data_IF_910522680221
#
_entry.id   IF_910522680221
#
_cell.length_a   1.000
_cell.length_b   1.000
_cell.length_c   1.000
_cell.angle_alpha   90.00
_cell.angle_beta   90.00
_cell.angle_gamma   90.00
#
_symmetry.space_group_name_H-M   'P 1'
#
loop_
_entity.id
_entity.type
_entity.pdbx_description
1 polymer ?
#
# COMPACT_ATOMS: atom_id res chain seq x y z
N UNK A 1 -26.53 76.06 76.77
CA UNK A 1 -27.51 74.64 77.47
C UNK A 1 -26.45 73.86 77.69
N UNK A 2 -25.94 73.62 78.84
CA UNK A 2 -25.14 72.89 78.65
C UNK A 2 -25.39 71.60 79.17
N UNK A 3 -24.99 71.20 77.41
CA UNK A 3 -25.11 69.21 77.26
C UNK A 3 -24.60 67.95 77.95
N UNK A 4 -25.13 67.60 78.78
CA UNK A 4 -24.66 66.37 79.80
C UNK A 4 -23.28 65.70 79.05
N UNK A 5 -22.26 65.60 79.36
CA UNK A 5 -21.33 64.94 78.65
C UNK A 5 -21.64 63.46 78.41
N UNK A 6 -22.62 62.77 79.04
CA UNK A 6 -22.65 61.49 78.79
C UNK A 6 -23.88 61.16 77.74
N UNK A 7 -24.57 62.32 76.39
CA UNK A 7 -25.26 62.09 75.62
C UNK A 7 -24.50 61.16 74.68
N UNK A 8 -25.21 60.49 73.82
CA UNK A 8 -24.40 59.71 72.54
C UNK A 8 -23.84 61.03 71.44
N UNK A 9 -25.32 61.98 71.21
CA UNK A 9 -24.56 63.28 70.42
C UNK A 9 -23.00 63.84 70.69
N UNK A 10 -22.89 64.08 71.87
CA UNK A 10 -21.87 64.34 72.84
C UNK A 10 -20.75 63.35 72.18
N UNK A 11 -20.94 62.54 72.34
CA UNK A 11 -19.97 60.86 72.17
C UNK A 11 -19.56 61.64 70.50
N UNK A 12 -20.82 61.35 69.41
CA UNK A 12 -20.48 61.26 68.19
C UNK A 12 -19.15 62.54 67.83
N UNK A 13 -19.54 63.72 68.63
CA UNK A 13 -18.78 65.35 68.18
C UNK A 13 -17.37 64.76 68.59
N UNK A 14 -16.90 64.22 69.51
CA UNK A 14 -15.92 64.08 70.28
C UNK A 14 -15.33 62.62 69.43
N UNK A 15 -16.10 61.86 68.69
CA UNK A 15 -15.26 60.91 67.99
C UNK A 15 -14.65 61.15 66.55
N UNK A 16 -15.51 62.61 66.13
CA UNK A 16 -15.26 63.41 65.13
C UNK A 16 -14.16 63.90 65.13
N UNK A 17 -13.72 65.10 66.39
CA UNK A 17 -12.80 66.01 66.78
C UNK A 17 -11.80 65.58 67.67
N UNK A 18 -11.66 64.51 68.46
CA UNK A 18 -10.66 64.45 69.26
C UNK A 18 -10.33 62.97 68.94
N UNK A 19 -10.77 62.08 67.83
CA UNK A 19 -10.63 60.77 67.97
C UNK A 19 -11.10 59.72 68.96
N UNK A 20 -11.80 59.97 69.74
CA UNK A 20 -12.40 59.98 71.23
C UNK A 20 -12.94 58.21 70.80
N UNK A 21 -12.39 56.95 70.85
CA UNK A 21 -13.45 55.76 70.61
C UNK A 21 -13.09 55.12 71.98
N UNK A 22 -14.00 54.32 72.01
CA UNK A 22 -13.86 53.23 72.81
C UNK A 22 -12.77 52.02 72.66
N UNK A 23 -12.44 51.34 73.95
CA UNK A 23 -11.81 50.24 73.66
C UNK A 23 -12.71 49.49 72.83
N UNK A 24 -11.65 48.39 71.72
CA UNK A 24 -12.41 47.57 71.03
C UNK A 24 -13.19 48.27 69.67
N UNK A 25 -13.70 49.37 69.69
CA UNK A 25 -14.90 50.38 68.74
C UNK A 25 -13.44 50.02 67.50
N UNK A 26 -14.13 50.06 66.25
CA UNK A 26 -14.16 49.97 65.16
C UNK A 26 -13.84 51.58 64.46
N UNK A 27 -13.08 52.06 63.75
CA UNK A 27 -13.32 53.62 62.88
C UNK A 27 -14.69 53.17 62.12
N UNK A 28 -15.48 53.70 62.26
CA UNK A 28 -16.27 53.81 60.57
C UNK A 28 -16.47 54.58 60.06
N UNK A 29 -16.03 54.42 58.94
CA UNK A 29 -15.38 55.94 57.78
C UNK A 29 -16.37 56.01 56.60
N UNK A 30 -17.68 55.81 57.11
CA UNK A 30 -18.90 55.96 56.78
C UNK A 30 -19.13 55.62 54.94
N UNK A 31 -18.28 54.92 54.32
CA UNK A 31 -17.84 54.02 53.16
C UNK A 31 -19.56 54.12 52.97
N UNK A 32 -19.86 54.30 50.82
CA UNK A 32 -21.12 53.86 50.77
C UNK A 32 -21.08 52.10 50.33
N UNK A 33 -21.29 50.83 51.20
CA UNK A 33 -20.65 49.52 50.71
C UNK A 33 -21.71 49.66 49.99
N UNK A 34 -21.44 48.50 48.44
CA UNK A 34 -22.42 47.82 48.10
C UNK A 34 -23.06 46.54 49.18
N UNK A 35 -24.26 45.97 48.44
CA UNK A 35 -25.45 45.73 48.98
C UNK A 35 -24.51 44.08 49.52
N UNK A 36 -24.21 43.62 48.25
CA UNK A 36 -23.31 42.57 48.06
C UNK A 36 -21.91 41.80 49.28
N UNK A 37 -21.19 43.09 49.70
CA UNK A 37 -20.51 43.28 50.86
C UNK A 37 -20.75 43.48 52.24
N UNK A 38 -21.95 43.61 52.22
CA UNK A 38 -22.63 44.17 53.66
C UNK A 38 -23.21 42.25 54.25
N UNK A 39 -22.90 41.67 53.25
CA UNK A 39 -23.24 39.80 53.92
C UNK A 39 -21.75 39.44 54.49
N UNK A 40 -22.33 38.47 56.26
CA UNK A 40 -21.74 37.80 56.39
C UNK A 40 -20.34 37.17 56.09
N UNK A 41 -21.45 36.39 54.67
CA UNK A 41 -20.58 35.21 53.51
C UNK A 41 -19.78 36.06 52.74
N UNK A 42 -19.47 37.44 52.11
CA UNK A 42 -19.14 37.92 51.15
C UNK A 42 -17.30 37.98 51.34
N UNK A 43 -16.60 37.65 50.20
CA UNK A 43 -15.16 37.58 50.84
C UNK A 43 -14.60 38.50 49.93
N UNK A 44 -13.85 39.18 50.69
CA UNK A 44 -13.20 40.44 49.61
C UNK A 44 -11.50 39.39 49.53
N UNK A 45 -10.93 40.54 47.79
CA UNK A 45 -10.08 39.88 47.46
C UNK A 45 -10.93 39.66 45.95
N UNK A 46 -9.64 39.28 44.77
CA UNK A 46 -10.08 38.49 44.04
C UNK A 46 -10.75 37.13 44.18
N UNK A 47 -11.72 37.26 44.40
CA UNK A 47 -11.68 35.28 43.94
C UNK A 47 -11.61 34.69 43.43
N UNK A 48 -10.28 33.84 42.89
CA UNK A 48 -9.93 32.91 41.80
C UNK A 48 -11.41 32.21 42.04
N UNK A 49 -11.69 31.98 40.78
CA UNK A 49 -13.01 31.23 40.49
C UNK A 49 -12.51 29.67 40.50
N UNK A 50 -13.00 29.20 41.51
CA UNK A 50 -12.85 27.86 41.89
C UNK A 50 -13.09 26.78 40.65
N UNK A 51 -12.18 26.26 40.22
CA UNK A 51 -12.75 25.91 38.38
C UNK A 51 -13.85 25.10 38.90
N UNK A 52 -14.94 25.70 38.39
CA UNK A 52 -16.19 25.26 38.37
C UNK A 52 -16.25 23.72 37.76
N UNK A 53 -16.61 22.49 38.90
CA UNK A 53 -16.43 21.19 38.40
C UNK A 53 -16.59 21.12 36.67
N UNK A 54 -15.06 20.77 36.32
CA UNK A 54 -14.93 19.97 34.59
C UNK A 54 -13.58 18.97 34.94
N UNK A 55 -13.80 18.36 33.80
CA UNK A 55 -12.54 17.49 33.66
C UNK A 55 -11.15 18.22 33.88
N UNK A 56 -10.81 19.48 33.74
CA UNK A 56 -9.69 20.15 34.13
C UNK A 56 -8.58 19.17 33.11
N UNK A 57 -7.59 18.99 33.39
CA UNK A 57 -6.26 18.04 33.07
C UNK A 57 -7.10 16.92 32.45
N UNK A 58 -8.27 15.96 33.38
CA UNK A 58 -9.09 14.55 32.34
C UNK A 58 -9.08 14.86 30.89
N UNK A 59 -9.65 15.93 30.69
CA UNK A 59 -10.13 16.55 29.02
C UNK A 59 -8.56 16.79 28.45
N UNK A 60 -8.24 17.24 29.37
CA UNK A 60 -6.55 17.74 27.91
C UNK A 60 -5.48 16.33 27.74
N UNK A 61 -6.17 15.77 28.58
CA UNK A 61 -4.53 14.77 28.85
C UNK A 61 -5.80 13.65 27.52
N UNK A 62 -6.62 13.69 27.67
CA UNK A 62 -7.61 13.12 26.61
C UNK A 62 -8.21 13.11 25.26
N UNK A 63 -7.00 13.16 24.11
CA UNK A 63 -7.42 13.45 22.89
C UNK A 63 -8.42 13.21 22.24
N UNK A 64 -9.31 12.06 22.59
CA UNK A 64 -10.52 11.31 21.95
C UNK A 64 -11.53 12.24 22.73
N UNK A 65 -11.39 13.06 23.60
CA UNK A 65 -12.95 13.19 23.92
C UNK A 65 -12.82 14.98 23.72
N UNK A 66 -13.82 15.46 23.08
CA UNK A 66 -13.98 16.73 22.50
C UNK A 66 -13.63 17.88 24.12
N UNK A 67 -14.18 18.88 23.70
CA UNK A 67 -14.01 20.15 24.95
C UNK A 67 -15.65 19.60 25.64
N UNK A 68 -16.58 19.10 24.73
CA UNK A 68 -17.53 19.01 25.27
C UNK A 68 -18.28 17.28 26.16
N UNK A 69 -16.52 16.73 26.06
CA UNK A 69 -16.94 15.48 27.00
C UNK A 69 -17.05 14.33 25.90
N UNK A 70 -18.08 14.33 24.30
CA UNK A 70 -18.15 13.93 23.57
C UNK A 70 -16.85 12.94 22.85
N UNK A 71 -17.16 11.61 22.31
CA UNK A 71 -16.30 11.20 21.41
C UNK A 71 -16.39 11.28 20.02
N UNK A 72 -15.00 11.79 19.60
CA UNK A 72 -15.25 11.90 18.13
C UNK A 72 -16.23 10.59 17.36
N UNK A 73 -17.25 10.46 16.46
CA UNK A 73 -17.97 9.38 16.11
C UNK A 73 -17.53 9.53 14.75
N UNK A 74 -17.45 8.39 14.47
CA UNK A 74 -17.02 8.26 12.19
C UNK A 74 -18.14 8.98 11.66
N UNK A 75 -17.66 10.15 11.17
CA UNK A 75 -18.57 11.15 10.55
C UNK A 75 -18.37 10.88 8.91
N UNK A 76 -19.51 10.66 8.14
CA UNK A 76 -19.71 10.76 6.72
C UNK A 76 -19.34 11.65 6.08
N UNK A 77 -18.15 11.17 5.13
CA UNK A 77 -17.10 12.03 4.13
C UNK A 77 -17.37 11.54 2.23
N UNK A 78 -17.13 12.74 2.05
CA UNK A 78 -17.19 12.76 0.70
C UNK A 78 -15.85 11.34 -0.08
N UNK A 79 -16.75 10.32 -0.53
CA UNK A 79 -15.79 9.21 -1.18
C UNK A 79 -14.77 10.29 -1.85
N UNK A 80 -14.80 10.81 -2.28
CA UNK A 80 -13.23 11.43 -2.89
C UNK A 80 -12.37 11.76 -2.04
N UNK A 81 -12.54 12.33 -0.91
CA UNK A 81 -11.82 12.62 -0.25
C UNK A 81 -11.09 11.56 0.71
N UNK A 82 -11.75 10.13 1.05
CA UNK A 82 -11.41 9.22 1.59
C UNK A 82 -10.63 8.22 0.54
N UNK A 83 -10.95 8.63 -0.40
CA UNK A 83 -9.87 7.74 -1.91
C UNK A 83 -8.92 8.53 -2.08
N UNK A 84 -8.46 9.82 -2.19
CA UNK A 84 -7.84 10.29 -1.31
C UNK A 84 -6.68 10.34 -0.39
N UNK A 85 -7.03 9.91 0.69
CA UNK A 85 -7.31 9.72 1.99
C UNK A 85 -5.79 8.16 1.94
N UNK A 86 -6.91 7.61 1.14
CA UNK A 86 -5.93 5.66 1.07
C UNK A 86 -5.21 5.71 0.18
N UNK A 87 -4.81 6.82 -0.50
CA UNK A 87 -3.65 6.60 -1.62
C UNK A 87 -2.19 7.29 -1.12
N UNK A 88 -2.85 8.69 -0.48
CA UNK A 88 -1.68 9.88 0.08
C UNK A 88 -1.30 9.04 1.58
N UNK A 89 -2.31 8.51 2.41
CA UNK A 89 -1.65 8.48 3.67
C UNK A 89 -1.44 6.85 3.90
N UNK A 90 0.03 6.70 4.35
CA UNK A 90 0.28 5.24 4.87
C UNK A 90 -0.30 4.36 5.62
N UNK A 91 -0.89 3.22 5.04
CA UNK A 91 -2.00 2.35 6.45
C UNK A 91 -0.59 1.49 7.16
N UNK A 92 -0.75 1.03 8.37
CA UNK A 92 -0.13 0.18 8.83
C UNK A 92 -0.25 -1.33 8.58
N UNK A 93 0.42 -1.57 8.12
CA UNK A 93 0.36 -3.13 7.89
C UNK A 93 -0.19 -3.33 6.21
N UNK A 94 -0.33 -2.50 5.80
CA UNK A 94 -0.91 -2.08 4.52
C UNK A 94 0.00 -2.35 3.56
N UNK A 95 0.12 -2.37 1.82
CA UNK A 95 0.89 -1.67 1.32
C UNK A 95 0.30 -0.56 1.19
N UNK A 96 1.34 -0.11 0.29
CA UNK A 96 1.06 1.46 -0.01
C UNK A 96 0.84 1.26 -1.24
N UNK A 97 -0.86 2.32 -1.89
CA UNK A 97 -1.34 2.36 -3.24
C UNK A 97 -0.41 2.98 -4.38
N UNK A 98 0.17 2.68 -5.13
CA UNK A 98 1.09 3.46 -5.54
C UNK A 98 0.48 3.90 -7.01
N UNK A 99 -0.71 4.68 -6.97
CA UNK A 99 -1.57 5.41 -7.53
C UNK A 99 -1.69 4.99 -9.09
N UNK A 100 -1.72 3.62 -9.08
CA UNK A 100 -2.36 2.56 -10.25
C UNK A 100 -3.89 2.56 -10.59
N UNK A 101 -4.84 3.39 -9.86
CA UNK A 101 -5.80 3.00 -10.19
C UNK A 101 -6.48 2.19 -9.48
N UNK A 102 -8.09 2.17 -8.96
CA UNK A 102 -8.40 1.38 -7.79
C UNK A 102 -8.60 -0.35 -7.86
N UNK A 103 -8.37 -0.52 -9.24
CA UNK A 103 -8.41 -2.14 -9.35
C UNK A 103 -6.99 -2.99 -10.36
N UNK A 104 -6.01 -1.54 -9.88
CA UNK A 104 -4.37 -2.10 -10.16
C UNK A 104 -4.32 -2.52 -11.62
N UNK A 105 -3.15 -3.41 -12.08
CA UNK A 105 -3.56 -3.40 -13.57
C UNK A 105 -4.48 -4.29 -13.58
N UNK A 106 -5.23 -4.81 -14.96
CA UNK A 106 -6.20 -5.89 -15.23
C UNK A 106 -5.30 -6.97 -15.08
N UNK A 107 -5.06 -7.59 -14.12
CA UNK A 107 -3.74 -8.86 -13.82
C UNK A 107 -4.94 -9.80 -13.10
N UNK A 108 -5.62 -11.32 -13.50
CA UNK A 108 -6.28 -12.06 -12.87
C UNK A 108 -5.29 -12.71 -11.54
N UNK A 109 -5.79 -12.91 -10.54
CA UNK A 109 -5.08 -13.00 -9.16
C UNK A 109 -4.01 -14.00 -9.43
N UNK A 110 -4.09 -14.82 -10.50
CA UNK A 110 -3.45 -15.87 -10.29
C UNK A 110 -2.25 -15.45 -11.51
N UNK A 111 -2.05 -14.68 -11.71
CA UNK A 111 -0.89 -14.40 -12.35
C UNK A 111 0.37 -14.05 -11.82
N UNK A 112 1.60 -14.86 -11.64
CA UNK A 112 2.77 -14.58 -11.65
C UNK A 112 3.24 -13.49 -12.38
N UNK A 113 3.81 -12.60 -12.27
CA UNK A 113 4.35 -11.35 -12.71
C UNK A 113 6.20 -11.88 -12.66
N UNK A 114 6.49 -11.22 -13.63
CA UNK A 114 8.26 -11.72 -14.12
C UNK A 114 7.89 -11.95 -15.53
N UNK A 115 9.16 -12.45 -16.01
CA UNK A 115 9.23 -13.02 -17.12
C UNK A 115 9.82 -14.29 -16.91
N UNK A 116 8.67 -15.46 -17.87
CA UNK A 116 9.04 -16.64 -17.76
C UNK A 116 10.26 -17.54 -18.43
N UNK A 117 11.58 -18.20 -17.74
CA UNK A 117 12.64 -18.73 -18.25
C UNK A 117 11.95 -19.29 -19.65
N UNK A 118 12.63 -18.66 -20.88
CA UNK A 118 12.12 -19.06 -21.94
C UNK A 118 11.92 -20.97 -22.12
N UNK A 119 11.00 -21.51 -22.76
CA UNK A 119 10.52 -22.70 -23.34
C UNK A 119 11.20 -22.42 -24.93
N UNK A 120 12.60 -23.39 -25.22
CA UNK A 120 13.26 -23.24 -26.73
C UNK A 120 11.81 -24.04 -27.02
N UNK A 121 11.97 -23.99 -28.42
CA UNK A 121 10.85 -24.79 -29.40
C UNK A 121 11.44 -25.53 -29.65
N UNK A 122 12.66 -25.89 -29.42
CA UNK A 122 13.57 -27.15 -29.93
C UNK A 122 13.94 -27.63 -28.81
N UNK A 123 13.24 -28.88 -28.28
CA UNK A 123 13.82 -30.29 -27.17
C UNK A 123 15.27 -31.12 -27.79
N UNK A 124 16.32 -30.74 -26.45
CA UNK A 124 17.12 -31.48 -26.83
C UNK A 124 17.19 -33.23 -28.00
N UNK A 125 15.71 -33.63 -27.62
CA UNK A 125 15.53 -34.97 -28.25
C UNK A 125 14.91 -34.20 -30.06
N UNK A 126 14.86 -33.37 -30.61
CA UNK A 126 14.62 -32.65 -31.92
C UNK A 126 15.92 -32.25 -32.38
N UNK A 127 17.26 -31.80 -30.93
CA UNK A 127 17.99 -31.34 -31.68
C UNK A 127 18.71 -32.77 -32.28
N UNK A 128 18.84 -33.53 -31.25
CA UNK A 128 20.03 -34.91 -31.86
C UNK A 128 19.01 -35.65 -33.00
N UNK A 129 17.68 -35.90 -32.69
CA UNK A 129 16.67 -36.75 -34.20
C UNK A 129 17.15 -35.63 -35.18
N UNK A 130 16.91 -34.31 -35.50
CA UNK A 130 16.46 -33.48 -36.21
C UNK A 130 15.08 -33.57 -37.00
N UNK A 131 14.98 -32.93 -38.17
CA UNK A 131 13.40 -32.90 -38.98
C UNK A 131 14.35 -33.17 -40.05
N UNK A 132 14.40 -35.00 -40.36
CA UNK A 132 14.42 -35.29 -41.66
C UNK A 132 13.12 -35.64 -42.44
N UNK A 133 13.09 -35.36 -43.64
CA UNK A 133 12.10 -35.94 -44.40
C UNK A 133 12.84 -37.42 -45.19
N UNK A 134 11.20 -37.99 -45.50
CA UNK A 134 11.73 -38.98 -45.61
C UNK A 134 12.56 -39.50 -47.06
N UNK A 135 12.92 -38.99 -47.42
CA UNK A 135 14.16 -39.31 -48.68
C UNK A 135 15.64 -38.95 -48.25
N UNK A 136 15.85 -38.44 -47.16
CA UNK A 136 16.75 -38.61 -46.44
C UNK A 136 17.16 -39.27 -45.60
N UNK A 137 16.31 -39.73 -44.81
CA UNK A 137 16.06 -40.97 -43.87
C UNK A 137 16.88 -42.35 -45.11
N UNK A 138 15.90 -42.20 -45.86
CA UNK A 138 16.77 -43.29 -46.82
C UNK A 138 18.33 -43.44 -47.36
N UNK A 139 18.87 -44.70 -47.41
CA UNK A 139 20.36 -44.87 -47.11
C UNK A 139 20.16 -44.28 -48.83
N UNK A 140 21.82 -43.98 -49.27
CA UNK A 140 22.24 -43.78 -50.99
C UNK A 140 21.67 -44.92 -51.70
N UNK A 141 21.34 -44.37 -52.82
CA UNK A 141 21.16 -45.03 -53.98
C UNK A 141 22.40 -45.77 -54.53
N UNK A 142 23.92 -45.93 -53.93
CA UNK A 142 24.77 -46.17 -54.93
C UNK A 142 24.90 -46.96 -53.51
N UNK A 143 24.56 -47.63 -52.68
CA UNK A 143 24.88 -48.23 -51.86
C UNK A 143 24.82 -50.47 -52.26
N UNK A 144 25.82 -50.70 -52.14
CA UNK A 144 25.65 -52.28 -53.00
C UNK A 144 25.35 -52.58 -54.08
N UNK A 145 25.85 -51.37 -55.20
CA UNK A 145 25.56 -51.65 -56.49
C UNK A 145 26.25 -50.09 -57.25
N UNK A 146 26.84 -50.56 -58.52
CA UNK A 146 27.61 -49.76 -59.09
C UNK A 146 26.56 -48.86 -60.22
N UNK A 147 26.30 -47.52 -59.84
CA UNK A 147 25.08 -46.55 -60.53
C UNK A 147 26.03 -45.96 -61.84
N UNK A 148 27.37 -45.87 -61.61
CA UNK A 148 28.18 -45.03 -62.87
C UNK A 148 27.69 -45.78 -64.33
N UNK A 149 26.90 -44.96 -65.19
CA UNK A 149 26.99 -44.95 -66.36
C UNK A 149 27.72 -46.15 -67.27
N UNK A 150 27.35 -47.21 -67.77
CA UNK A 150 28.97 -47.96 -68.65
C UNK A 150 29.24 -49.10 -67.87
N UNK A 151 28.75 -48.85 -66.33
CA UNK A 151 29.63 -50.10 -65.67
C UNK A 151 28.64 -50.74 -64.33
N UNK A 152 27.20 -50.36 -64.47
CA UNK A 152 26.07 -50.85 -64.10
C UNK A 152 25.99 -52.32 -64.02
N UNK A 153 25.85 -52.86 -63.04
CA UNK A 153 25.39 -54.18 -62.58
C UNK A 153 24.11 -54.66 -62.64
N UNK A 154 23.53 -54.09 -63.69
CA UNK A 154 21.85 -54.31 -64.05
C UNK A 154 22.17 -54.97 -65.18
N UNK A 155 20.81 -56.19 -65.77
CA UNK A 155 21.10 -56.68 -67.28
C UNK A 155 19.48 -57.17 -67.20
N UNK A 156 19.28 -56.97 -68.09
CA UNK A 156 17.53 -57.59 -68.60
C UNK A 156 17.78 -58.84 -69.12
N UNK A 157 18.69 -59.28 -69.67
CA UNK A 157 18.88 -60.58 -70.46
C UNK A 157 19.55 -61.72 -69.76
N UNK A 158 19.35 -62.33 -69.53
CA UNK A 158 19.20 -64.04 -68.62
C UNK A 158 20.58 -64.59 -69.70
N UNK A 159 20.98 -63.97 -70.81
CA UNK A 159 22.11 -64.70 -71.76
C UNK A 159 23.22 -64.63 -70.57
N UNK A 160 24.25 -65.67 -70.84
CA UNK A 160 25.90 -65.49 -70.69
C UNK A 160 26.54 -64.48 -71.40
N UNK A 161 27.20 -63.70 -70.43
CA UNK A 161 27.63 -62.48 -71.35
C UNK A 161 29.05 -62.88 -71.40
N UNK A 162 29.84 -62.93 -72.68
CA UNK A 162 30.91 -63.59 -73.24
C UNK A 162 30.78 -63.91 -74.39
N UNK A 163 32.13 -64.72 -74.61
CA UNK A 163 32.23 -65.68 -75.83
C UNK A 163 31.82 -67.30 -75.70
N UNK A 164 31.16 -68.18 -76.07
CA UNK A 164 31.16 -69.42 -75.41
C UNK A 164 32.26 -69.98 -76.15
N UNK A 165 32.56 -71.65 -75.46
CA UNK A 165 33.97 -72.45 -76.01
C UNK A 165 33.40 -72.41 -77.24
N UNK A 166 32.43 -73.36 -77.86
CA UNK A 166 32.14 -73.90 -79.13
C UNK A 166 31.03 -72.53 -79.89
N UNK A 167 31.10 -72.22 -80.57
CA UNK A 167 30.36 -70.74 -81.60
C UNK A 167 29.53 -71.52 -82.62
N UNK A 168 28.31 -71.88 -82.22
CA UNK A 168 27.14 -72.03 -82.99
C UNK A 168 26.43 -71.24 -83.53
N UNK A 169 26.87 -69.82 -83.14
CA UNK A 169 26.35 -68.92 -83.23
C UNK A 169 26.66 -68.18 -84.74
N UNK A 170 28.04 -68.68 -85.47
CA UNK A 170 28.50 -68.01 -86.27
C UNK A 170 28.51 -68.75 -87.04
N UNK A 171 27.79 -68.92 -88.42
CA UNK A 171 28.07 -69.54 -89.84
C UNK A 171 29.71 -69.98 -90.21
N UNK A 172 29.75 -71.33 -90.58
CA UNK A 172 30.76 -71.61 -90.76
C UNK A 172 31.77 -70.55 -91.79
N UNK A 173 33.06 -70.55 -91.95
CA UNK A 173 33.49 -69.45 -93.64
C UNK A 173 33.14 -71.00 -94.72
N UNK A 174 32.60 -69.75 -95.68
CA UNK A 174 32.72 -70.30 -97.17
C UNK A 174 34.15 -71.40 -97.50
N UNK A 175 33.27 -72.68 -97.70
CA UNK A 175 34.76 -73.31 -98.21
C UNK A 175 35.17 -72.58 -99.66
N UNK A 176 37.12 -71.94 -99.71
CA UNK A 176 37.42 -71.69 -100.73
C UNK A 176 37.22 -72.97 -101.88
N UNK A 177 36.59 -73.02 -102.93
CA UNK A 177 36.79 -73.57 -104.30
C UNK A 177 37.38 -73.02 -105.24
#
# INVERSE_FOLDING_TARGET
>A
VDQDPGTEEVRQLYRKTHNNYMPGERVDRQYNWPEESKGKTFRFGLGEARPSQGAGMALVLNSDVEDDGSVKKTRLVQRTCEDYRNVQHPKLFEKVHPKQGATGPPVPKEHAFGIKSGVSDYTAGSCIKGYYSLPEQLPDNDLGRCTKPGRRNVTTENRAFGVPSVRADKPAPPSNV
#
